data_IF_583203370544
#
_entry.id   IF_583203370544
#
_cell.length_a   1.000
_cell.length_b   1.000
_cell.length_c   1.000
_cell.angle_alpha   90.00
_cell.angle_beta   90.00
_cell.angle_gamma   90.00
#
_symmetry.space_group_name_H-M   'P 1'
#
loop_
_entity.id
_entity.type
_entity.pdbx_description
1 polymer ?
#
# COMPACT_ATOMS: atom_id res chain seq x y z
N UNK A 1 -18.21 -16.45 6.08
CA UNK A 1 -17.39 -15.87 7.47
C UNK A 1 -16.39 -16.71 7.61
N UNK A 2 -15.36 -15.82 7.59
CA UNK A 2 -13.85 -16.57 7.68
C UNK A 2 -13.66 -15.61 8.91
N UNK A 3 -13.55 -16.52 10.23
CA UNK A 3 -12.50 -16.13 11.67
C UNK A 3 -11.04 -15.15 11.04
N UNK A 4 -11.12 -13.84 11.67
CA UNK A 4 -9.81 -13.35 11.70
C UNK A 4 -8.88 -13.98 12.55
N UNK A 5 -7.73 -14.13 12.28
CA UNK A 5 -6.62 -14.61 13.88
C UNK A 5 -7.19 -13.98 14.99
N UNK A 6 -7.19 -14.64 15.76
CA UNK A 6 -7.36 -14.11 17.60
C UNK A 6 -5.73 -14.14 18.00
N UNK A 7 -5.31 -12.86 17.71
CA UNK A 7 -4.14 -12.59 18.50
C UNK A 7 -4.33 -12.06 19.85
N UNK A 8 -4.44 -12.64 20.95
CA UNK A 8 -4.87 -12.42 22.07
C UNK A 8 -4.50 -11.27 22.90
N UNK A 9 -3.74 -10.57 21.90
CA UNK A 9 -3.37 -8.81 22.64
C UNK A 9 -4.42 -8.46 23.31
N UNK A 10 -5.11 -8.38 24.60
CA UNK A 10 -5.92 -7.76 25.18
C UNK A 10 -5.46 -6.23 24.82
N UNK A 11 -6.50 -5.03 23.96
CA UNK A 11 -6.70 -3.79 23.35
C UNK A 11 -6.15 -2.98 25.20
N UNK A 12 -5.14 -2.28 24.41
CA UNK A 12 -5.09 -1.33 25.60
C UNK A 12 -5.77 -0.05 26.16
N UNK A 13 -6.48 -0.12 27.72
CA UNK A 13 -7.58 0.36 28.46
C UNK A 13 -7.08 1.93 27.84
N UNK A 14 -8.25 2.99 27.02
CA UNK A 14 -7.78 3.82 26.64
C UNK A 14 -7.80 5.32 27.85
N UNK A 15 -8.27 4.68 28.89
CA UNK A 15 -8.71 5.91 29.54
C UNK A 15 -8.66 5.36 31.38
N UNK A 16 -8.09 6.20 32.14
CA UNK A 16 -8.52 6.80 33.69
C UNK A 16 -10.28 7.47 33.18
N UNK A 17 -10.77 7.50 34.34
CA UNK A 17 -12.18 7.86 34.34
C UNK A 17 -12.47 9.33 34.33
N UNK A 18 -11.73 10.40 33.82
CA UNK A 18 -12.01 11.69 33.70
C UNK A 18 -12.04 12.38 32.68
N UNK A 19 -10.47 12.35 31.96
CA UNK A 19 -10.29 13.25 30.59
C UNK A 19 -9.96 12.27 29.54
N UNK A 20 -10.14 12.97 28.33
CA UNK A 20 -9.74 12.36 27.38
C UNK A 20 -8.65 13.82 26.89
N UNK A 21 -7.69 13.38 26.68
CA UNK A 21 -6.51 14.28 25.76
C UNK A 21 -6.08 13.67 24.71
N UNK A 22 -6.96 13.25 24.20
CA UNK A 22 -6.43 12.36 22.57
C UNK A 22 -6.56 11.15 22.50
N UNK A 23 -5.63 10.64 21.81
CA UNK A 23 -5.80 9.05 21.13
C UNK A 23 -4.16 8.66 21.51
N UNK A 24 -3.42 9.74 21.89
CA UNK A 24 -1.90 9.21 22.79
C UNK A 24 -1.39 9.54 21.40
N UNK A 25 0.33 9.71 21.44
CA UNK A 25 1.29 10.10 20.57
C UNK A 25 0.77 9.69 19.03
N UNK A 26 1.31 10.82 18.32
CA UNK A 26 1.18 10.51 16.82
C UNK A 26 2.44 10.81 16.08
N UNK A 27 3.15 9.94 15.27
CA UNK A 27 4.00 10.56 13.82
C UNK A 27 3.34 11.82 13.41
N UNK A 28 2.32 11.88 13.14
CA UNK A 28 1.63 12.98 12.42
C UNK A 28 1.29 14.69 12.84
N UNK A 29 1.49 14.60 13.73
CA UNK A 29 1.29 15.66 15.15
C UNK A 29 2.72 16.00 15.40
N UNK A 30 3.48 18.03 14.84
CA UNK A 30 4.70 18.29 15.79
C UNK A 30 4.67 17.48 17.42
N UNK A 31 5.71 17.43 17.70
CA UNK A 31 5.76 16.67 18.75
C UNK A 31 5.60 17.66 20.21
N UNK A 32 5.53 18.83 20.05
CA UNK A 32 5.34 19.94 20.94
C UNK A 32 3.54 20.65 21.31
N UNK A 33 2.96 19.94 20.24
CA UNK A 33 1.58 20.35 20.08
C UNK A 33 0.47 19.10 20.94
N UNK A 34 -0.26 19.55 22.01
CA UNK A 34 -1.21 18.91 22.67
C UNK A 34 -2.31 18.59 21.63
N UNK A 35 -2.89 17.30 21.75
CA UNK A 35 -4.39 16.68 20.94
C UNK A 35 -5.13 17.27 21.85
N UNK A 36 -5.84 18.14 20.80
CA UNK A 36 -7.14 18.66 21.19
C UNK A 36 -8.72 17.68 21.24
N UNK A 37 -8.64 17.24 22.37
CA UNK A 37 -9.51 16.11 21.99
C UNK A 37 -10.96 15.89 22.84
N UNK A 38 -12.20 15.58 22.50
CA UNK A 38 -13.47 15.63 23.67
C UNK A 38 -13.72 13.96 23.56
N UNK A 39 -14.32 13.76 24.44
CA UNK A 39 -14.93 12.65 25.18
C UNK A 39 -16.91 12.76 25.64
N UNK A 40 -17.71 12.16 24.68
CA UNK A 40 -19.10 12.18 25.32
C UNK A 40 -19.43 10.55 25.82
N UNK A 41 -20.01 10.53 26.29
CA UNK A 41 -20.84 9.61 27.10
C UNK A 41 -22.40 9.45 27.43
N UNK A 42 -22.90 8.38 26.87
CA UNK A 42 -24.74 8.39 26.80
C UNK A 42 -24.87 6.69 26.27
N UNK A 43 -25.84 6.02 27.25
CA UNK A 43 -26.26 4.99 27.32
C UNK A 43 -27.77 5.10 26.06
N UNK A 44 -27.71 5.93 25.83
CA UNK A 44 -29.04 6.06 24.79
C UNK A 44 -28.34 6.72 23.64
N UNK A 45 -28.83 6.27 22.25
CA UNK A 45 -28.42 7.17 20.81
C UNK A 45 -28.69 8.93 21.41
N UNK A 46 -29.94 9.30 21.32
CA UNK A 46 -30.04 10.85 21.72
C UNK A 46 -29.25 11.55 22.81
N UNK A 47 -29.07 10.91 23.41
CA UNK A 47 -27.78 11.80 24.12
C UNK A 47 -26.68 11.98 23.46
N UNK A 48 -25.88 11.22 22.89
CA UNK A 48 -24.74 10.95 22.19
C UNK A 48 -25.00 12.43 20.70
N UNK A 49 -26.24 12.12 20.30
CA UNK A 49 -27.00 12.65 19.16
C UNK A 49 -26.46 14.32 19.65
N UNK A 50 -27.52 14.84 21.38
CA UNK A 50 -27.36 15.81 21.32
C UNK A 50 -25.77 16.84 21.61
N UNK A 51 -25.23 15.63 22.53
CA UNK A 51 -23.72 15.58 22.37
C UNK A 51 -22.70 16.13 21.56
N UNK A 52 -22.91 15.92 20.49
CA UNK A 52 -22.40 15.79 19.31
C UNK A 52 -23.32 17.07 18.75
N UNK A 53 -24.43 17.34 18.30
CA UNK A 53 -24.87 18.69 18.16
C UNK A 53 -24.32 19.81 18.89
N UNK A 54 -24.27 19.73 19.96
CA UNK A 54 -23.73 20.98 21.01
C UNK A 54 -21.92 20.88 21.22
N UNK A 55 -20.82 19.69 20.73
CA UNK A 55 -20.09 20.35 21.05
C UNK A 55 -19.02 19.51 20.02
N UNK A 56 -19.44 18.75 19.00
CA UNK A 56 -18.47 18.40 17.72
C UNK A 56 -17.92 19.88 17.36
N UNK A 57 -16.92 19.82 16.81
CA UNK A 57 -15.96 20.94 15.99
C UNK A 57 -16.19 20.99 14.74
N UNK A 58 -16.63 21.50 13.80
CA UNK A 58 -16.63 21.69 12.26
C UNK A 58 -15.22 21.80 11.13
N UNK A 59 -13.98 20.96 12.19
CA UNK A 59 -12.65 20.93 11.35
C UNK A 59 -12.38 19.68 11.41
N UNK A 60 -11.51 18.75 10.62
CA UNK A 60 -11.17 18.16 10.34
C UNK A 60 -10.82 17.30 11.64
N UNK A 61 -10.60 15.95 11.59
CA UNK A 61 -10.39 15.30 12.98
C UNK A 61 -10.70 13.69 12.84
N UNK A 62 -10.05 12.83 13.78
CA UNK A 62 -10.65 11.52 13.62
C UNK A 62 -11.97 11.28 15.35
N UNK A 63 -12.47 10.21 14.70
CA UNK A 63 -13.30 9.64 15.88
C UNK A 63 -13.49 8.12 16.75
N UNK A 64 -13.74 7.84 17.60
CA UNK A 64 -13.82 6.72 18.28
C UNK A 64 -15.10 6.54 18.88
N UNK A 65 -15.52 5.11 18.07
CA UNK A 65 -16.70 4.60 18.82
C UNK A 65 -16.77 3.45 19.95
N UNK A 66 -16.63 3.55 21.15
CA UNK A 66 -16.26 2.92 22.06
C UNK A 66 -17.86 2.09 22.70
N UNK A 67 -17.70 0.89 23.37
CA UNK A 67 -18.85 -0.04 23.58
C UNK A 67 -18.92 -0.17 25.44
N UNK A 68 -19.85 -1.08 25.72
CA UNK A 68 -20.02 -1.03 27.28
C UNK A 68 -18.42 -1.59 27.75
N UNK A 69 -18.19 -2.46 26.91
CA UNK A 69 -16.86 -3.25 27.89
C UNK A 69 -15.78 -2.04 27.50
N UNK A 70 -15.57 -0.87 27.18
CA UNK A 70 -14.67 0.31 27.07
C UNK A 70 -13.86 -0.17 26.32
N UNK A 71 -14.29 -0.75 25.02
CA UNK A 71 -13.61 -1.09 23.66
C UNK A 71 -13.64 -0.73 22.55
N UNK A 72 -12.46 0.25 22.18
CA UNK A 72 -12.63 0.84 20.82
C UNK A 72 -13.22 -0.15 19.54
N UNK A 73 -14.56 0.38 19.08
CA UNK A 73 -15.37 -0.72 18.39
C UNK A 73 -15.07 -0.20 16.91
N UNK A 74 -14.64 1.01 16.80
CA UNK A 74 -14.60 1.85 15.30
C UNK A 74 -13.93 2.71 15.77
N UNK A 75 -13.30 3.13 15.00
CA UNK A 75 -12.49 4.69 14.13
C UNK A 75 -12.88 5.16 12.71
N UNK A 76 -12.68 6.24 12.89
CA UNK A 76 -13.12 7.01 11.57
C UNK A 76 -12.97 8.37 11.53
N UNK A 77 -12.49 9.31 9.96
CA UNK A 77 -12.11 10.34 9.95
C UNK A 77 -12.85 11.33 9.16
N UNK A 78 -13.02 12.10 9.46
CA UNK A 78 -13.87 13.45 8.72
C UNK A 78 -13.01 14.55 8.89
N UNK A 79 -13.62 15.32 7.49
CA UNK A 79 -12.90 16.44 6.85
C UNK A 79 -13.84 17.52 7.99
N UNK A 80 -15.23 17.12 8.25
CA UNK A 80 -15.98 17.88 9.34
C UNK A 80 -16.25 17.18 10.51
N UNK A 81 -16.03 17.23 11.67
CA UNK A 81 -16.63 16.02 12.76
C UNK A 81 -18.02 16.19 12.92
N UNK A 82 -18.54 17.18 12.85
CA UNK A 82 -19.60 17.85 13.73
C UNK A 82 -20.68 16.73 12.34
N UNK A 83 -20.63 17.10 11.11
CA UNK A 83 -21.12 16.56 9.94
C UNK A 83 -21.26 15.33 9.99
N UNK A 84 -20.13 14.83 9.78
CA UNK A 84 -20.06 12.94 9.82
C UNK A 84 -20.62 12.38 11.06
N UNK A 85 -20.10 13.03 12.32
CA UNK A 85 -20.77 12.63 13.45
C UNK A 85 -22.48 12.24 13.30
N UNK A 86 -22.89 13.96 12.88
CA UNK A 86 -24.24 13.72 12.86
C UNK A 86 -25.11 12.86 12.10
N UNK A 87 -24.40 12.45 11.29
CA UNK A 87 -24.42 11.29 9.63
C UNK A 87 -25.13 9.66 10.54
N UNK A 88 -24.66 9.39 11.68
CA UNK A 88 -24.77 8.19 12.53
C UNK A 88 -26.20 8.11 12.74
N UNK A 89 -26.83 9.70 13.24
CA UNK A 89 -27.90 9.40 14.13
C UNK A 89 -29.48 9.47 12.87
N UNK A 90 -28.90 10.01 11.55
CA UNK A 90 -29.90 10.12 10.77
C UNK A 90 -30.54 8.38 10.33
N UNK A 91 -31.70 8.52 10.49
CA UNK A 91 -32.56 6.85 10.32
C UNK A 91 -32.67 6.39 9.08
N UNK A 92 -33.32 7.76 8.34
CA UNK A 92 -33.35 6.72 6.98
C UNK A 92 -32.78 6.62 5.65
N UNK A 93 -31.73 7.58 6.21
CA UNK A 93 -30.31 6.88 5.22
C UNK A 93 -28.78 6.67 5.52
N UNK A 94 -29.06 5.58 6.57
CA UNK A 94 -28.01 5.56 7.67
C UNK A 94 -27.58 3.74 6.93
N UNK A 95 -26.39 3.73 6.49
CA UNK A 95 -26.52 2.46 6.22
C UNK A 95 -26.45 1.14 7.12
N UNK A 96 -26.80 -0.30 7.16
CA UNK A 96 -26.97 -1.17 8.22
C UNK A 96 -25.72 -1.42 8.86
N UNK A 97 -24.66 -1.04 8.65
CA UNK A 97 -23.01 -1.25 9.34
C UNK A 97 -23.26 -0.28 9.87
N UNK A 98 -23.30 1.42 9.82
CA UNK A 98 -23.20 2.11 10.60
C UNK A 98 -24.46 2.71 11.87
N UNK A 99 -25.62 2.16 11.89
CA UNK A 99 -26.29 1.39 12.92
C UNK A 99 -25.89 0.54 13.68
N UNK A 100 -25.80 -0.99 13.50
CA UNK A 100 -25.05 -1.59 14.27
C UNK A 100 -23.62 -1.10 15.35
N UNK A 101 -22.49 -0.04 14.34
CA UNK A 101 -21.99 0.66 15.48
C UNK A 101 -22.58 1.77 16.22
N UNK A 102 -23.23 2.38 16.11
CA UNK A 102 -24.06 3.43 17.02
C UNK A 102 -24.85 3.08 18.03
N UNK A 103 -25.50 1.53 17.57
CA UNK A 103 -26.54 1.17 18.58
C UNK A 103 -25.20 0.36 19.90
N UNK A 104 -24.36 -0.06 19.41
CA UNK A 104 -23.54 -0.13 20.38
C UNK A 104 -22.49 0.98 21.24
N UNK A 105 -22.43 1.87 20.39
CA UNK A 105 -21.94 2.96 21.04
C UNK A 105 -21.96 3.23 22.29
N UNK A 106 -21.28 3.71 23.30
CA UNK A 106 -21.47 3.97 24.61
C UNK A 106 -20.64 5.37 25.14
N UNK A 107 -19.68 5.32 24.45
CA UNK A 107 -18.72 6.25 24.75
C UNK A 107 -18.53 6.84 23.16
N UNK A 108 -18.16 8.22 22.72
CA UNK A 108 -17.77 8.72 21.31
C UNK A 108 -16.61 9.89 22.03
N UNK A 109 -15.57 9.58 21.46
CA UNK A 109 -14.20 10.58 21.16
C UNK A 109 -14.17 11.08 20.78
N UNK A 110 -13.61 11.76 20.15
CA UNK A 110 -12.79 12.75 18.72
C UNK A 110 -11.55 13.10 18.86
N UNK A 111 -10.81 13.41 18.23
CA UNK A 111 -9.53 14.58 18.47
C UNK A 111 -9.62 15.26 17.23
N UNK A 112 -9.12 16.52 17.03
CA UNK A 112 -8.99 17.36 16.03
C UNK A 112 -7.74 17.10 15.30
N UNK A 113 -7.68 17.46 13.94
CA UNK A 113 -6.06 17.22 13.16
C UNK A 113 -6.15 18.73 12.64
N UNK A 114 -5.21 19.11 12.57
CA UNK A 114 -4.65 20.09 11.47
C UNK A 114 -5.67 20.36 10.13
N UNK A 115 -5.88 18.72 9.24
CA UNK A 115 -6.01 19.40 8.28
C UNK A 115 -6.75 17.87 7.88
N UNK A 116 -7.35 17.41 6.62
CA UNK A 116 -8.04 16.17 5.92
C UNK A 116 -6.91 14.98 5.81
N UNK A 117 -5.61 15.77 5.40
CA UNK A 117 -4.43 14.34 5.00
C UNK A 117 -3.92 14.17 6.58
N UNK A 118 -3.86 15.12 7.79
CA UNK A 118 -3.30 14.99 8.91
C UNK A 118 -4.56 13.47 9.59
N UNK A 119 -6.04 13.84 9.13
CA UNK A 119 -7.29 12.83 9.55
C UNK A 119 -7.14 11.48 9.30
N UNK A 120 -6.44 11.87 7.29
CA UNK A 120 -6.46 10.03 6.99
C UNK A 120 -5.37 9.56 7.25
N UNK A 121 -4.10 10.18 7.87
CA UNK A 121 -2.87 9.46 8.91
C UNK A 121 -2.80 8.98 9.65
N UNK A 122 -3.92 9.05 10.47
CA UNK A 122 -4.00 9.30 11.67
C UNK A 122 -5.17 7.87 12.28
N UNK A 123 -6.08 8.43 11.02
CA UNK A 123 -7.06 7.03 10.86
C UNK A 123 -6.83 5.35 10.72
N UNK A 124 -5.36 5.49 9.67
CA UNK A 124 -4.72 4.73 9.74
C UNK A 124 -3.73 4.43 11.05
N UNK A 125 -3.43 4.92 11.34
CA UNK A 125 -2.51 4.95 12.61
C UNK A 125 -3.12 4.09 13.78
N UNK A 126 -4.22 4.78 13.92
CA UNK A 126 -5.25 4.31 15.41
C UNK A 126 -5.91 2.79 14.87
N UNK A 127 -6.03 2.69 13.29
CA UNK A 127 -6.34 1.31 13.16
C UNK A 127 -5.69 0.30 13.50
N UNK A 128 -5.08 0.43 12.98
CA UNK A 128 -3.36 -0.19 13.30
C UNK A 128 -3.22 -0.25 14.54
N UNK A 129 -3.14 0.25 15.80
CA UNK A 129 -2.68 0.32 17.12
C UNK A 129 -4.18 -0.20 17.35
N UNK A 130 -5.62 0.09 17.39
CA UNK A 130 -6.56 -0.39 18.33
C UNK A 130 -7.28 -1.70 17.39
N UNK A 131 -7.14 -1.75 16.45
CA UNK A 131 -7.54 -3.16 15.46
C UNK A 131 -9.15 -3.10 16.08
N UNK A 132 -9.88 -1.82 15.36
CA UNK A 132 -11.63 -1.93 16.07
C UNK A 132 -12.08 -3.15 14.95
N UNK A 133 -13.04 -3.78 16.00
CA UNK A 133 -14.15 -4.66 15.08
C UNK A 133 -14.62 -4.27 13.99
N UNK A 134 -15.28 -3.29 13.77
CA UNK A 134 -15.93 -2.67 12.49
C UNK A 134 -15.02 -1.71 11.30
N UNK A 135 -13.59 -1.58 11.90
CA UNK A 135 -12.38 -1.31 10.54
C UNK A 135 -12.25 -2.90 10.20
N UNK A 136 -12.48 -2.87 9.03
CA UNK A 136 -11.86 -4.11 7.95
C UNK A 136 -10.92 -3.55 7.30
N UNK A 137 -10.80 -2.68 6.83
CA UNK A 137 -9.43 -1.80 6.11
C UNK A 137 -8.64 -1.10 6.94
N UNK A 138 -7.32 -1.69 6.41
CA UNK A 138 -6.22 -0.25 7.26
C UNK A 138 -6.12 -1.62 8.63
N UNK A 139 -6.38 -2.63 9.12
CA UNK A 139 -6.08 -3.39 10.06
C UNK A 139 -4.91 -4.14 9.74
N UNK A 140 -3.98 -4.54 10.64
CA UNK A 140 -2.47 -4.98 10.23
C UNK A 140 -3.44 -6.80 9.70
N UNK A 141 -2.52 -7.24 8.88
CA UNK A 141 -3.03 -8.64 8.39
C UNK A 141 -4.25 -8.25 7.20
N UNK A 142 -4.84 -7.12 6.82
CA UNK A 142 -6.04 -7.68 6.63
C UNK A 142 -6.06 -7.84 5.08
N UNK A 143 -4.93 -7.02 4.50
CA UNK A 143 -4.22 -7.14 3.18
C UNK A 143 -3.08 -7.94 3.29
N UNK A 144 -3.56 -9.27 2.66
CA UNK A 144 -2.36 -10.26 2.70
C UNK A 144 -1.04 -9.56 1.75
N UNK A 145 -0.26 -8.91 1.75
CA UNK A 145 0.76 -9.13 0.98
C UNK A 145 1.49 -9.94 -0.18
N UNK A 146 2.16 -10.13 -0.73
CA UNK A 146 2.54 -10.82 -1.82
C UNK A 146 3.91 -9.95 -2.83
N UNK A 147 4.72 -11.46 -3.21
CA UNK A 147 5.94 -10.75 -3.67
C UNK A 147 5.98 -11.21 -5.04
N UNK A 148 6.28 -10.88 -6.30
CA UNK A 148 6.84 -11.39 -7.43
C UNK A 148 8.38 -11.79 -7.28
N UNK A 149 8.39 -13.32 -7.28
CA UNK A 149 9.98 -13.67 -6.93
C UNK A 149 10.53 -14.55 -8.66
N UNK A 150 11.63 -14.23 -8.79
CA UNK A 150 12.61 -14.35 -9.87
C UNK A 150 13.75 -14.95 -8.79
N UNK A 151 13.25 -16.80 -9.18
CA UNK A 151 14.26 -17.63 -8.67
C UNK A 151 15.65 -17.68 -8.95
N UNK A 152 15.92 -19.06 -7.97
CA UNK A 152 17.48 -18.36 -8.28
C UNK A 152 18.02 -19.65 -9.14
N UNK A 153 19.05 -19.73 -9.70
CA UNK A 153 19.58 -20.76 -10.83
C UNK A 153 19.76 -21.63 -10.11
N UNK A 154 20.00 -23.07 -11.04
CA UNK A 154 20.21 -23.17 -12.53
C UNK A 154 19.01 -22.50 -13.40
N UNK A 155 17.08 -22.75 -13.45
CA UNK A 155 16.70 -22.25 -14.30
C UNK A 155 15.31 -21.41 -13.55
N UNK A 156 16.20 -19.93 -13.06
CA UNK A 156 15.20 -19.18 -12.84
C UNK A 156 13.65 -19.03 -12.97
N UNK A 157 12.51 -18.38 -12.70
CA UNK A 157 11.22 -18.42 -13.24
C UNK A 157 10.74 -17.79 -12.44
N UNK A 158 9.38 -16.76 -12.79
CA UNK A 158 8.92 -16.24 -11.93
C UNK A 158 7.43 -16.88 -10.99
N UNK A 159 7.44 -16.70 -10.12
CA UNK A 159 6.83 -16.76 -8.97
C UNK A 159 5.91 -16.08 -8.03
N UNK A 160 5.07 -16.48 -7.65
CA UNK A 160 4.42 -15.51 -6.29
C UNK A 160 4.68 -16.14 -4.81
N UNK A 161 5.24 -15.32 -4.00
CA UNK A 161 5.87 -15.53 -2.85
C UNK A 161 4.95 -14.76 -1.44
N UNK A 162 4.37 -15.36 -0.65
CA UNK A 162 3.90 -14.45 0.33
C UNK A 162 5.21 -13.76 1.10
N UNK A 163 6.23 -14.67 1.49
CA UNK A 163 7.68 -13.79 1.82
C UNK A 163 8.71 -14.30 1.16
N UNK A 164 9.37 -13.78 0.52
CA UNK A 164 10.32 -13.78 -0.02
C UNK A 164 11.88 -14.53 0.48
N UNK A 165 12.47 -15.10 0.56
CA UNK A 165 13.48 -15.95 0.92
C UNK A 165 14.94 -15.28 1.46
N UNK A 166 15.01 -14.40 0.47
CA UNK A 166 16.05 -13.64 0.00
C UNK A 166 17.33 -13.93 -0.57
N UNK A 167 16.84 -15.20 -1.43
CA UNK A 167 18.06 -15.50 -2.13
C UNK A 167 17.57 -15.55 -3.40
N UNK A 168 16.59 -15.32 -4.16
CA UNK A 168 16.08 -14.44 -5.22
C UNK A 168 16.59 -14.08 -5.92
N UNK A 169 17.08 -14.26 -7.01
CA UNK A 169 17.50 -12.71 -8.29
C UNK A 169 17.01 -11.41 -8.43
N UNK A 170 15.65 -11.33 -7.69
CA UNK A 170 14.64 -10.50 -7.42
C UNK A 170 13.57 -10.62 -7.21
N UNK A 171 13.00 -9.87 -6.21
CA UNK A 171 11.69 -9.49 -5.49
C UNK A 171 10.96 -8.13 -5.94
N UNK A 172 9.89 -8.34 -6.61
CA UNK A 172 8.82 -7.26 -6.67
C UNK A 172 7.83 -7.17 -6.18
N UNK A 173 6.96 -5.57 -5.29
CA UNK A 173 6.10 -5.71 -4.92
C UNK A 173 6.29 -5.14 -3.51
N UNK A 174 5.24 -4.68 -2.78
CA UNK A 174 4.11 -5.67 -2.38
C UNK A 174 2.95 -5.52 -3.58
N UNK A 175 2.48 -6.82 -3.64
CA UNK A 175 1.16 -7.10 -4.39
C UNK A 175 -0.07 -7.10 -3.53
N UNK A 176 -1.38 -6.83 -3.90
CA UNK A 176 -2.29 -7.04 -3.39
C UNK A 176 -3.22 -8.04 -3.44
N UNK A 177 -3.09 -8.77 -4.72
CA UNK A 177 -4.23 -9.73 -5.17
C UNK A 177 -3.50 -10.68 -5.68
N UNK A 178 -3.46 -11.91 -5.03
CA UNK A 178 -2.98 -12.95 -4.69
C UNK A 178 -2.62 -13.55 -6.26
N UNK A 179 -4.28 -13.72 -6.53
CA UNK A 179 -4.64 -14.43 -7.84
C UNK A 179 -4.04 -13.35 -9.22
N UNK A 180 -4.05 -12.18 -9.18
CA UNK A 180 -3.63 -11.55 -10.55
C UNK A 180 -2.12 -11.56 -10.07
N UNK A 181 -1.35 -11.87 -9.10
CA UNK A 181 -0.26 -12.06 -9.18
C UNK A 181 -0.08 -12.99 -9.87
N UNK A 182 0.19 -14.13 -9.36
CA UNK A 182 -0.32 -15.64 -9.92
C UNK A 182 -0.01 -15.26 -11.42
N UNK A 183 -1.28 -14.90 -12.29
CA UNK A 183 -1.48 -15.19 -13.25
C UNK A 183 -1.00 -14.45 -14.12
N UNK A 184 -0.42 -12.93 -13.69
CA UNK A 184 0.81 -12.09 -14.22
C UNK A 184 2.14 -12.97 -14.12
N UNK A 185 2.14 -14.06 -13.03
CA UNK A 185 3.83 -14.76 -12.83
C UNK A 185 3.31 -15.77 -14.29
N UNK A 186 2.65 -16.30 -14.15
CA UNK A 186 2.59 -17.20 -15.18
C UNK A 186 2.33 -16.62 -16.94
N UNK A 187 1.69 -15.36 -16.60
CA UNK A 187 1.79 -14.82 -18.34
C UNK A 187 3.43 -14.32 -18.35
N UNK A 188 3.85 -14.21 -17.59
CA UNK A 188 5.50 -13.77 -17.84
C UNK A 188 6.37 -15.02 -18.20
N UNK A 189 6.36 -15.84 -17.60
CA UNK A 189 6.77 -17.02 -17.65
C UNK A 189 6.32 -17.89 -19.16
N UNK A 190 5.23 -17.76 -19.86
CA UNK A 190 4.45 -18.29 -20.77
C UNK A 190 5.24 -17.79 -21.88
N UNK A 191 5.84 -15.65 -21.88
CA UNK A 191 5.60 -14.98 -22.73
C UNK A 191 7.39 -14.82 -22.93
N UNK A 192 8.08 -15.57 -21.68
CA UNK A 192 9.73 -15.27 -21.96
C UNK A 192 9.89 -17.12 -21.78
N UNK A 193 9.40 -18.17 -21.96
CA UNK A 193 9.44 -19.32 -22.45
C UNK A 193 10.29 -19.82 -21.23
N UNK A 194 9.89 -19.86 -20.02
CA UNK A 194 10.28 -20.12 -18.18
C UNK A 194 9.72 -20.98 -17.68
N UNK A 195 10.17 -21.98 -17.08
CA UNK A 195 9.84 -23.11 -16.88
C UNK A 195 8.27 -22.38 -15.53
N UNK A 196 8.10 -23.07 -14.93
CA UNK A 196 6.48 -23.41 -13.71
C UNK A 196 6.85 -24.60 -13.33
N UNK A 197 7.46 -25.47 -13.99
CA UNK A 197 7.47 -27.00 -13.42
C UNK A 197 7.85 -27.13 -11.68
N UNK A 198 7.79 -28.00 -10.68
CA UNK A 198 8.42 -28.39 -9.46
C UNK A 198 9.82 -28.33 -9.63
N UNK A 199 10.26 -27.69 -8.55
CA UNK A 199 11.94 -27.87 -8.61
C UNK A 199 12.40 -29.26 -8.44
N UNK A 200 11.98 -30.31 -8.10
CA UNK A 200 12.08 -31.92 -8.45
C UNK A 200 12.37 -32.12 -9.44
N UNK A 201 12.13 -31.39 -10.63
CA UNK A 201 12.18 -31.95 -11.93
C UNK A 201 13.38 -31.57 -12.41
N UNK A 202 14.54 -32.62 -12.86
CA UNK A 202 15.97 -32.60 -13.11
C UNK A 202 15.78 -31.50 -14.19
N UNK A 203 17.06 -30.89 -14.31
CA UNK A 203 17.58 -29.91 -15.53
C UNK A 203 18.95 -30.51 -16.29
N UNK A 204 18.69 -30.87 -17.94
CA UNK A 204 19.42 -31.30 -18.92
C UNK A 204 19.65 -30.07 -19.52
N UNK A 205 20.26 -28.93 -19.73
CA UNK A 205 20.91 -28.11 -20.73
C UNK A 205 21.53 -28.80 -22.08
N UNK A 206 21.00 -27.84 -23.17
CA UNK A 206 21.82 -28.33 -24.30
C UNK A 206 23.55 -28.44 -24.28
N UNK A 207 24.41 -27.36 -23.62
CA UNK A 207 25.39 -27.37 -22.99
C UNK A 207 25.92 -28.01 -21.85
N UNK A 208 24.91 -28.79 -21.56
CA UNK A 208 25.76 -29.61 -20.14
C UNK A 208 26.89 -30.88 -20.98
N UNK A 209 26.92 -31.30 -21.85
CA UNK A 209 27.66 -31.97 -22.45
C UNK A 209 27.98 -33.46 -22.84
N UNK A 210 26.48 -34.43 -21.94
CA UNK A 210 26.61 -35.68 -21.91
C UNK A 210 25.64 -36.26 -22.87
N UNK A 211 26.28 -36.73 -23.72
CA UNK A 211 25.41 -37.33 -25.31
C UNK A 211 24.17 -37.88 -24.41
N UNK A 212 24.74 -38.71 -23.66
CA UNK A 212 23.45 -40.27 -22.62
C UNK A 212 23.28 -39.42 -21.24
N UNK A 213 21.49 -38.51 -20.96
CA UNK A 213 21.44 -38.01 -19.81
C UNK A 213 20.36 -39.25 -19.68
N UNK A 214 20.88 -40.23 -18.71
CA UNK A 214 19.72 -40.84 -18.19
C UNK A 214 18.42 -40.49 -17.64
N UNK A 215 18.75 -38.99 -17.05
CA UNK A 215 18.11 -38.45 -15.85
C UNK A 215 17.07 -37.35 -17.06
N UNK A 216 17.10 -37.24 -18.05
CA UNK A 216 16.32 -36.21 -19.07
C UNK A 216 14.79 -36.50 -18.88
N UNK A 217 14.04 -35.54 -18.17
CA UNK A 217 13.19 -35.76 -17.47
C UNK A 217 12.06 -35.88 -19.72
N UNK A 218 10.76 -36.78 -19.24
CA UNK A 218 10.19 -37.02 -20.56
C UNK A 218 9.68 -34.96 -21.30
N UNK A 219 9.36 -34.93 -22.22
CA UNK A 219 8.99 -33.83 -22.74
C UNK A 219 7.34 -33.14 -22.22
N UNK A 220 6.83 -32.14 -21.95
CA UNK A 220 5.51 -31.48 -21.21
C UNK A 220 5.13 -30.57 -22.16
N UNK A 221 3.54 -30.77 -22.34
CA UNK A 221 2.74 -30.12 -22.59
C UNK A 221 3.15 -28.53 -23.20
N UNK A 222 3.99 -28.07 -21.95
CA UNK A 222 4.09 -26.65 -21.99
C UNK A 222 5.62 -26.47 -22.70
N UNK A 223 6.52 -27.46 -23.14
CA UNK A 223 7.58 -27.58 -24.22
C UNK A 223 6.60 -27.66 -25.60
N UNK A 224 5.87 -28.35 -25.50
CA UNK A 224 4.89 -28.78 -26.91
C UNK A 224 4.24 -27.62 -27.88
N UNK A 225 3.69 -26.59 -26.64
CA UNK A 225 2.83 -25.96 -27.26
C UNK A 225 3.66 -24.04 -27.35
N UNK A 226 5.25 -24.40 -26.82
CA UNK A 226 6.03 -23.39 -27.07
C UNK A 226 6.24 -22.49 -25.92
N UNK A 227 5.31 -22.74 -24.32
CA UNK A 227 5.25 -21.82 -23.52
C UNK A 227 6.65 -22.16 -22.23
N UNK A 228 7.32 -22.88 -22.68
CA UNK A 228 9.04 -23.44 -22.10
C UNK A 228 10.24 -23.47 -23.23
N UNK A 229 11.38 -23.08 -22.83
CA UNK A 229 12.29 -23.81 -23.58
C UNK A 229 13.00 -24.53 -23.47
N UNK A 230 12.50 -25.70 -22.70
CA UNK A 230 12.73 -26.87 -22.43
C UNK A 230 14.12 -27.42 -21.55
N UNK A 231 14.28 -26.62 -20.57
CA UNK A 231 15.39 -26.80 -19.99
C UNK A 231 15.48 -27.75 -19.06
N UNK A 232 14.93 -28.94 -18.66
CA UNK A 232 14.58 -30.31 -18.34
C UNK A 232 15.15 -31.20 -19.72
N UNK A 233 15.07 -31.10 -20.93
CA UNK A 233 15.06 -31.90 -22.16
C UNK A 233 16.07 -31.98 -22.69
N UNK A 234 17.15 -30.60 -22.66
CA UNK A 234 17.94 -30.25 -23.69
C UNK A 234 18.15 -29.57 -24.64
N UNK A 235 16.78 -28.90 -24.56
CA UNK A 235 16.03 -28.22 -25.54
C UNK A 235 16.75 -26.91 -26.01
N UNK A 236 17.33 -26.22 -24.59
CA UNK A 236 17.83 -25.53 -24.71
C UNK A 236 19.14 -24.91 -23.75
N UNK A 237 20.25 -23.86 -24.00
CA UNK A 237 21.64 -23.70 -23.65
C UNK A 237 21.06 -22.83 -22.19
N UNK A 238 21.66 -22.59 -21.17
CA UNK A 238 21.53 -22.57 -20.39
C UNK A 238 21.83 -20.57 -20.63
N UNK A 239 22.39 -20.09 -21.52
CA UNK A 239 22.92 -19.01 -21.73
C UNK A 239 21.34 -18.73 -22.76
N UNK A 240 20.75 -19.22 -23.37
CA UNK A 240 19.76 -18.92 -24.09
C UNK A 240 18.53 -18.92 -23.33
N UNK A 241 18.48 -19.80 -22.00
CA UNK A 241 17.24 -20.05 -20.92
C UNK A 241 17.73 -18.49 -20.71
N UNK A 242 18.62 -18.32 -19.73
CA UNK A 242 19.32 -16.83 -18.97
C UNK A 242 18.73 -15.70 -19.69
N UNK A 243 18.88 -15.53 -20.90
CA UNK A 243 18.43 -14.33 -21.95
C UNK A 243 16.90 -13.74 -21.51
N UNK A 244 15.96 -14.91 -21.40
CA UNK A 244 14.56 -14.59 -21.43
C UNK A 244 14.36 -14.88 -20.16
N UNK A 245 15.34 -15.06 -18.91
CA UNK A 245 15.47 -14.67 -17.41
C UNK A 245 15.42 -13.30 -17.07
N UNK A 246 16.54 -12.43 -18.28
CA UNK A 246 17.10 -11.33 -18.12
C UNK A 246 16.32 -10.24 -19.01
N UNK A 247 15.09 -10.92 -19.75
CA UNK A 247 13.88 -9.94 -20.18
C UNK A 247 12.98 -10.19 -19.50
N UNK A 248 12.75 -11.46 -18.67
CA UNK A 248 11.65 -10.84 -17.79
C UNK A 248 12.22 -10.14 -17.10
N UNK A 249 13.18 -10.48 -16.06
CA UNK A 249 13.22 -9.27 -14.98
C UNK A 249 14.01 -7.86 -15.35
N UNK A 250 13.99 -7.54 -17.02
CA UNK A 250 13.76 -6.16 -17.40
C UNK A 250 12.34 -5.70 -17.68
N UNK A 251 11.72 -6.86 -17.80
CA UNK A 251 10.40 -5.87 -17.77
C UNK A 251 10.02 -5.90 -16.78
N UNK A 252 10.04 -6.61 -15.28
CA UNK A 252 10.10 -6.55 -13.91
C UNK A 252 10.90 -4.97 -13.59
N UNK A 253 11.88 -4.68 -13.47
CA UNK A 253 12.25 -3.49 -12.86
C UNK A 253 11.99 -2.04 -14.16
N UNK A 254 10.78 -2.38 -14.73
CA UNK A 254 10.51 -1.14 -15.69
C UNK A 254 11.32 -0.46 -16.86
N UNK A 255 12.18 -1.39 -17.76
CA UNK A 255 13.62 -1.17 -18.08
C UNK A 255 13.27 -1.12 -19.65
N UNK A 256 12.03 -2.60 -19.56
CA UNK A 256 11.26 -3.05 -20.93
C UNK A 256 10.41 -3.20 -20.75
N UNK A 257 9.47 -2.73 -21.97
CA UNK A 257 8.05 -2.64 -21.89
C UNK A 257 7.45 -3.50 -23.33
N UNK A 258 8.61 -3.91 -24.25
CA UNK A 258 8.24 -4.14 -25.33
C UNK A 258 7.50 -5.43 -25.78
N UNK A 259 7.08 -6.38 -24.94
CA UNK A 259 6.01 -7.44 -24.65
C UNK A 259 4.65 -6.83 -24.30
N UNK A 260 4.84 -5.38 -24.10
CA UNK A 260 3.42 -5.11 -23.69
C UNK A 260 2.76 -4.63 -25.18
N UNK A 261 3.49 -3.87 -26.09
CA UNK A 261 3.39 -3.41 -27.79
C UNK A 261 3.61 -4.88 -28.11
N UNK A 262 4.05 -5.81 -28.79
CA UNK A 262 4.38 -7.49 -29.32
C UNK A 262 2.94 -8.05 -28.93
N UNK A 263 2.47 -7.89 -27.86
CA UNK A 263 0.94 -8.06 -27.19
C UNK A 263 0.03 -7.82 -28.06
N UNK A 264 -0.07 -6.11 -27.85
CA UNK A 264 -0.63 -5.39 -28.45
C UNK A 264 -1.27 -5.78 -29.81
N UNK A 265 0.31 -5.49 -30.64
CA UNK A 265 0.12 -6.04 -31.79
C UNK A 265 -0.19 -7.46 -32.42
N UNK A 266 -0.10 -8.49 -32.18
CA UNK A 266 -0.31 -9.80 -32.37
C UNK A 266 -1.90 -9.67 -31.77
N UNK A 267 -2.89 -8.69 -30.75
CA UNK A 267 -3.73 -9.00 -30.89
C UNK A 267 -4.87 -8.06 -31.62
N UNK A 268 -4.04 -7.10 -31.86
CA UNK A 268 -4.58 -6.29 -33.36
C UNK A 268 -4.54 -6.84 -34.45
N UNK A 269 -3.64 -7.46 -35.10
CA UNK A 269 -3.11 -8.79 -36.41
C UNK A 269 -4.20 -9.58 -35.82
N UNK A 270 -4.56 -9.95 -34.95
CA UNK A 270 -5.58 -11.22 -34.89
C UNK A 270 -6.84 -11.09 -34.91
N UNK A 271 -7.43 -9.90 -34.74
CA UNK A 271 -8.79 -9.28 -34.38
C UNK A 271 -8.98 -8.77 -36.21
N UNK A 272 -7.84 -8.55 -37.05
CA UNK A 272 -7.43 -7.88 -38.05
C UNK A 272 -8.40 -9.32 -39.24
N UNK A 273 -7.83 -10.21 -38.83
CA UNK A 273 -7.84 -11.50 -39.37
C UNK A 273 -8.90 -12.20 -39.13
N UNK A 274 -9.76 -11.76 -38.05
CA UNK A 274 -11.03 -12.61 -37.70
C UNK A 274 -10.53 -13.75 -36.51
N UNK A 275 -9.80 -13.97 -36.01
CA UNK A 275 -9.41 -14.88 -35.61
C UNK A 275 -9.74 -14.53 -34.01
N UNK A 276 -10.88 -14.15 -33.34
CA UNK A 276 -11.37 -13.24 -31.70
C UNK A 276 -11.10 -14.27 -31.18
N UNK A 277 -10.94 -15.19 -31.03
CA UNK A 277 -10.52 -16.30 -29.56
C UNK A 277 -8.99 -16.17 -29.51
N UNK A 278 -7.99 -16.42 -30.10
CA UNK A 278 -6.78 -15.70 -30.25
C UNK A 278 -6.00 -14.21 -29.76
N UNK A 279 -7.81 -13.06 -30.61
CA UNK A 279 -7.59 -11.60 -29.69
C UNK A 279 -8.18 -11.71 -28.64
N UNK A 280 -8.90 -12.20 -28.18
CA UNK A 280 -9.57 -12.66 -26.73
C UNK A 280 -8.07 -12.75 -25.81
N UNK A 281 -7.32 -13.69 -26.00
CA UNK A 281 -6.51 -14.68 -25.29
C UNK A 281 -5.27 -13.35 -25.28
N UNK A 282 -4.86 -12.93 -26.24
CA UNK A 282 -4.19 -11.97 -26.70
C UNK A 282 -4.18 -10.99 -25.58
N UNK A 283 -5.59 -10.00 -25.78
CA UNK A 283 -5.83 -9.28 -24.48
C UNK A 283 -5.95 -9.48 -23.67
N UNK A 284 -6.66 -10.89 -23.01
CA UNK A 284 -6.20 -10.91 -21.57
C UNK A 284 -5.04 -11.42 -20.83
N UNK A 285 -3.76 -11.86 -21.97
CA UNK A 285 -2.71 -11.57 -21.06
C UNK A 285 -1.99 -10.22 -21.25
N UNK A 286 -2.59 -9.32 -21.87
CA UNK A 286 -1.95 -7.83 -22.49
C UNK A 286 -2.37 -6.75 -20.84
N UNK A 287 -4.06 -7.18 -20.49
CA UNK A 287 -4.23 -7.00 -19.58
C UNK A 287 -3.91 -7.22 -17.98
N UNK A 288 -3.38 -8.24 -17.92
CA UNK A 288 -2.80 -8.74 -16.82
C UNK A 288 -1.31 -8.23 -16.47
N UNK A 289 -0.59 -8.29 -17.84
CA UNK A 289 0.69 -7.28 -17.66
C UNK A 289 0.85 -6.32 -17.73
N UNK A 290 -0.37 -5.46 -18.43
CA UNK A 290 -0.61 -3.71 -17.90
C UNK A 290 -0.79 -3.26 -16.59
N UNK A 291 -1.66 -4.22 -15.67
CA UNK A 291 -2.43 -3.98 -14.56
C UNK A 291 -0.94 -4.60 -13.68
N UNK A 292 0.25 -5.20 -13.88
CA UNK A 292 1.30 -5.75 -13.03
C UNK A 292 2.16 -4.90 -13.72
N UNK A 293 2.75 -4.21 -14.62
CA UNK A 293 3.57 -2.64 -14.79
C UNK A 293 3.25 -1.81 -14.15
N UNK A 294 1.75 -1.31 -14.43
CA UNK A 294 0.84 -0.27 -13.70
C UNK A 294 1.13 -0.33 -11.60
N UNK A 295 1.16 -1.43 -10.99
CA UNK A 295 1.00 -1.56 -10.36
C UNK A 295 3.14 -1.52 -9.54
N UNK A 296 3.90 -1.74 -10.66
CA UNK A 296 4.78 -1.72 -10.47
C UNK A 296 5.59 -0.75 -10.40
N UNK A 297 4.96 -0.04 -11.67
CA UNK A 297 5.37 1.78 -11.64
C UNK A 297 4.96 2.75 -10.68
N UNK A 298 3.71 2.26 -10.04
CA UNK A 298 3.19 2.67 -8.73
C UNK A 298 4.24 3.01 -7.59
N UNK A 299 4.50 1.39 -7.42
CA UNK A 299 5.34 1.60 -6.41
C UNK A 299 7.00 1.80 -6.55
N UNK A 300 7.88 1.87 -7.96
CA UNK A 300 8.67 2.38 -8.20
C UNK A 300 8.69 4.04 -7.57
N UNK A 301 7.90 4.68 -8.69
CA UNK A 301 7.49 6.42 -8.00
C UNK A 301 7.66 6.55 -6.81
N UNK A 302 6.18 5.83 -5.96
CA UNK A 302 6.57 6.19 -5.03
C UNK A 302 7.96 6.06 -3.97
N UNK A 303 8.83 4.93 -4.25
CA UNK A 303 9.59 4.78 -3.72
C UNK A 303 10.80 5.93 -4.07
N UNK A 304 11.12 5.95 -5.51
CA UNK A 304 11.89 7.04 -5.86
C UNK A 304 11.77 8.49 -6.21
N UNK A 305 10.58 8.67 -6.13
CA UNK A 305 10.18 10.22 -6.11
C UNK A 305 9.42 11.00 -5.30
N UNK A 306 8.61 10.01 -4.55
CA UNK A 306 7.85 10.92 -4.00
C UNK A 306 8.43 11.10 -2.21
N UNK A 307 9.53 11.69 -2.75
CA UNK A 307 10.31 12.54 -1.65
C UNK A 307 10.02 14.28 -1.81
N UNK A 308 9.65 15.18 -1.12
CA UNK A 308 8.91 16.03 -1.01
C UNK A 308 8.69 16.72 0.25
N UNK A 309 8.18 17.95 0.12
CA UNK A 309 7.77 18.50 1.50
C UNK A 309 6.43 18.73 1.36
N UNK A 310 5.14 18.83 2.21
CA UNK A 310 3.67 18.83 1.15
C UNK A 310 3.38 19.83 2.52
N UNK A 311 3.46 21.18 2.11
CA UNK A 311 2.65 22.41 2.46
C UNK A 311 1.49 22.48 2.66
N UNK A 312 0.24 22.52 3.78
CA UNK A 312 -1.01 22.24 3.65
C UNK A 312 -1.17 23.45 4.71
N UNK A 313 -2.45 23.84 4.82
CA UNK A 313 -3.28 24.74 5.50
C UNK A 313 -3.94 24.13 6.44
N UNK A 314 -3.32 24.06 7.82
CA UNK A 314 -4.10 24.15 8.94
C UNK A 314 -5.50 24.91 9.08
N UNK A 315 -6.70 24.29 9.99
CA UNK A 315 -8.04 24.77 10.40
C UNK A 315 -7.71 26.05 11.19
N UNK A 316 -6.43 26.41 11.76
CA UNK A 316 -5.84 26.93 12.71
C UNK A 316 -5.52 28.46 11.99
N UNK A 317 -5.34 28.25 10.96
CA UNK A 317 -4.30 29.37 9.79
C UNK A 317 -2.66 28.93 10.46
N UNK A 318 -2.19 27.79 10.64
CA UNK A 318 -1.12 27.61 10.60
C UNK A 318 -0.62 26.50 9.60
N UNK A 319 0.26 26.69 8.86
CA UNK A 319 1.03 26.21 7.65
C UNK A 319 1.53 24.79 8.29
N UNK A 320 1.28 23.59 7.85
CA UNK A 320 1.55 22.49 8.17
C UNK A 320 2.44 21.92 7.24
N UNK A 321 4.01 21.61 7.57
CA UNK A 321 4.94 20.76 6.54
C UNK A 321 4.92 19.55 7.02
N UNK A 322 4.46 18.56 5.71
CA UNK A 322 4.29 16.97 5.61
C UNK A 322 5.89 16.92 5.14
N UNK A 323 6.45 16.07 5.90
CA UNK A 323 7.72 15.88 5.24
C UNK A 323 8.02 14.20 4.66
N UNK A 324 7.80 13.74 3.54
CA UNK A 324 7.61 13.03 2.81
C UNK A 324 8.66 12.24 2.47
N UNK A 325 9.40 11.45 2.90
CA UNK A 325 10.23 10.91 1.88
C UNK A 325 9.94 9.16 1.88
N UNK A 326 10.31 8.78 0.56
CA UNK A 326 9.83 7.10 -0.20
C UNK A 326 8.66 7.40 -0.25
N UNK A 327 7.22 8.02 -0.12
CA UNK A 327 6.04 7.98 -0.30
C UNK A 327 5.74 8.07 1.13
N UNK A 328 6.14 7.93 2.26
CA UNK A 328 5.96 7.94 3.43
C UNK A 328 6.01 9.01 4.22
N UNK A 329 5.04 9.75 5.13
CA UNK A 329 5.57 10.55 5.83
C UNK A 329 6.16 10.18 7.06
N UNK A 330 7.34 11.21 7.07
CA UNK A 330 8.48 10.53 8.10
C UNK A 330 8.52 11.50 9.63
N UNK A 331 7.87 12.91 9.38
CA UNK A 331 7.70 13.58 10.38
C UNK A 331 6.82 14.91 9.50
N UNK A 332 6.14 15.67 10.63
CA UNK A 332 5.33 16.58 10.55
C UNK A 332 5.90 17.99 11.51
N UNK A 333 5.77 19.33 10.48
CA UNK A 333 6.48 20.57 11.25
C UNK A 333 5.60 21.72 11.05
N UNK A 334 5.28 22.52 11.72
CA UNK A 334 4.36 23.90 11.81
C UNK A 334 5.53 24.64 10.89
N UNK A 335 5.06 25.24 9.64
CA UNK A 335 5.94 25.81 8.47
C UNK A 335 6.64 27.45 9.56
N UNK A 336 7.95 27.47 9.69
CA UNK A 336 8.75 28.24 10.52
C UNK A 336 7.95 29.50 10.39
N UNK A 337 7.82 30.43 11.28
CA UNK A 337 7.91 32.22 11.62
C UNK A 337 9.03 32.67 12.21
N UNK A 338 9.85 32.06 12.79
CA UNK A 338 10.98 32.73 13.57
C UNK A 338 12.08 32.19 13.32
N UNK A 339 13.63 32.93 12.56
CA UNK A 339 14.60 32.52 12.68
C UNK A 339 14.86 30.81 13.56
N UNK A 340 14.90 30.86 14.58
CA UNK A 340 14.70 29.76 15.37
C UNK A 340 14.02 28.55 14.99
N UNK A 341 12.77 28.74 14.95
CA UNK A 341 11.92 27.99 14.44
C UNK A 341 12.59 27.49 12.83
N UNK A 342 12.81 28.09 12.53
CA UNK A 342 13.83 28.07 10.35
C UNK A 342 14.76 26.96 10.66
N UNK A 343 15.65 26.86 11.66
CA UNK A 343 17.10 26.55 12.23
C UNK A 343 16.51 24.84 12.41
N UNK A 344 15.42 24.76 13.06
CA UNK A 344 14.89 23.78 14.01
C UNK A 344 14.27 22.81 12.65
N UNK A 345 13.72 23.23 11.61
CA UNK A 345 12.86 23.09 10.58
C UNK A 345 13.66 22.77 9.69
N UNK A 346 14.86 23.36 9.50
CA UNK A 346 16.13 22.85 8.37
C UNK A 346 16.52 21.43 8.61
N UNK A 347 16.89 22.09 9.82
CA UNK A 347 18.06 20.81 10.33
C UNK A 347 16.85 19.23 10.46
N UNK A 348 15.52 18.99 10.75
CA UNK A 348 14.39 17.99 10.78
C UNK A 348 14.56 17.63 9.17
N UNK A 349 14.09 18.49 8.29
CA UNK A 349 14.16 18.10 7.09
C UNK A 349 15.19 17.67 6.58
N UNK A 350 16.94 18.49 6.97
CA UNK A 350 17.69 17.75 6.34
C UNK A 350 17.90 16.05 6.79
N UNK A 351 17.64 16.05 8.23
CA UNK A 351 17.78 14.77 8.82
C UNK A 351 16.59 13.46 8.34
N UNK A 352 15.64 13.90 8.02
CA UNK A 352 14.58 13.11 7.14
C UNK A 352 14.95 12.91 5.77
N UNK A 353 15.38 13.40 5.21
CA UNK A 353 15.79 13.32 3.96
C UNK A 353 17.46 12.66 3.57
N UNK A 354 18.08 12.58 4.75
CA UNK A 354 19.63 12.12 4.45
C UNK A 354 19.67 10.89 4.78
N UNK A 355 18.57 10.27 5.64
CA UNK A 355 17.92 8.48 6.19
C UNK A 355 18.26 8.05 4.85
N UNK A 356 19.38 7.06 4.66
CA UNK A 356 19.57 6.20 3.58
C UNK A 356 20.22 4.77 4.30
N UNK A 357 19.50 4.17 4.68
CA UNK A 357 19.60 3.02 3.94
C UNK A 357 18.54 1.99 3.19
N UNK A 358 18.92 1.37 1.74
CA UNK A 358 18.06 0.50 1.35
C UNK A 358 17.42 -0.32 1.85
N UNK A 359 15.76 0.41 2.01
CA UNK A 359 15.03 -0.30 3.34
C UNK A 359 15.00 -1.48 2.48
N UNK A 360 15.41 -3.25 4.18
CA UNK A 360 14.81 -3.83 3.74
C UNK A 360 13.07 -3.99 3.34
N UNK A 361 12.86 -5.08 2.84
CA UNK A 361 11.48 -5.37 2.55
C UNK A 361 10.54 -4.85 2.98
N UNK A 362 9.18 -3.79 2.43
CA UNK A 362 8.44 -3.07 3.27
C UNK A 362 7.61 -3.55 4.47
N UNK A 363 7.64 -3.94 5.57
CA UNK A 363 6.50 -4.35 6.25
C UNK A 363 5.33 -3.88 5.89
N UNK A 364 4.26 -4.62 5.96
CA UNK A 364 2.26 -4.41 5.76
C UNK A 364 2.64 -3.09 6.47
N UNK A 365 2.46 -2.95 7.24
CA UNK A 365 2.34 -1.03 7.72
C UNK A 365 2.79 -0.01 7.16
N UNK A 366 4.06 0.05 6.74
CA UNK A 366 4.86 0.32 5.66
C UNK A 366 4.31 0.42 4.41
N UNK A 367 3.65 -0.57 4.00
CA UNK A 367 3.42 -0.21 2.58
C UNK A 367 1.98 0.24 2.85
N UNK A 368 0.47 -0.08 3.65
CA UNK A 368 -0.52 0.92 3.66
C UNK A 368 -0.52 2.44 4.01
N UNK A 369 0.71 2.92 4.67
CA UNK A 369 0.87 4.16 4.22
C UNK A 369 1.78 4.72 3.13
N UNK A 370 2.50 3.71 2.17
CA UNK A 370 2.88 4.23 0.87
C UNK A 370 1.67 4.62 -0.14
N UNK A 371 1.16 4.04 0.48
CA UNK A 371 -0.30 3.32 -0.91
C UNK A 371 -1.02 4.67 -0.30
N UNK A 372 -1.63 4.90 1.00
CA UNK A 372 -2.11 6.06 1.16
C UNK A 372 -1.99 7.27 0.67
N UNK A 373 -0.49 7.54 0.93
CA UNK A 373 -0.08 8.78 0.29
C UNK A 373 0.01 8.77 -0.72
N UNK A 374 -0.12 7.88 -1.57
CA UNK A 374 0.28 7.79 -3.26
C UNK A 374 -1.24 8.04 -3.72
N UNK A 375 -2.57 7.41 -3.15
CA UNK A 375 -4.08 7.39 -3.24
C UNK A 375 -4.31 9.07 -2.96
N UNK A 376 -3.59 9.71 -2.05
CA UNK A 376 -3.90 10.98 -2.06
C UNK A 376 -3.62 11.90 -2.86
N UNK A 377 -2.82 11.83 -3.47
CA UNK A 377 -1.75 12.75 -4.62
C UNK A 377 -2.88 12.20 -6.07
N UNK A 378 -3.08 10.94 -5.87
CA UNK A 378 -3.85 10.35 -6.97
C UNK A 378 -5.33 11.29 -7.27
N UNK A 379 -6.07 11.63 -6.29
CA UNK A 379 -7.28 11.55 -6.17
C UNK A 379 -7.29 13.06 -5.94
N UNK A 380 -6.36 14.23 -5.44
CA UNK A 380 -6.17 15.72 -5.27
C UNK A 380 -4.55 15.91 -6.22
N UNK A 381 -5.07 15.72 -7.82
CA UNK A 381 -4.10 15.87 -8.59
C UNK A 381 -3.52 17.43 -8.53
N UNK A 382 -4.19 18.22 -8.26
CA UNK A 382 -3.82 19.52 -7.60
C UNK A 382 -2.79 20.04 -6.87
N UNK A 383 -3.17 19.00 -5.75
CA UNK A 383 -1.94 19.45 -4.91
C UNK A 383 -0.75 18.72 -5.12
N UNK A 384 0.03 18.39 -5.81
CA UNK A 384 0.75 18.21 -6.26
C UNK A 384 1.59 19.39 -6.63
N UNK A 385 0.92 20.96 -7.00
CA UNK A 385 1.20 21.94 -7.58
C UNK A 385 1.91 22.91 -6.20
N UNK A 386 1.84 22.14 -5.11
CA UNK A 386 2.03 23.15 -3.81
C UNK A 386 3.42 22.28 -3.31
N UNK A 387 4.15 20.65 -4.16
CA UNK A 387 5.26 20.44 -3.19
C UNK A 387 6.30 21.32 -3.43
N UNK A 388 6.93 21.00 -2.27
CA UNK A 388 8.64 21.72 -2.21
C UNK A 388 9.43 20.85 -2.08
N UNK A 389 10.13 20.87 -3.19
CA UNK A 389 11.82 20.06 -2.71
C UNK A 389 12.38 20.12 -1.58
N UNK A 390 13.39 19.35 -1.10
CA UNK A 390 13.93 19.23 0.01
C UNK A 390 15.07 21.05 -0.15
N UNK A 391 15.10 21.24 -1.13
CA UNK A 391 15.94 22.83 -1.23
C UNK A 391 15.01 24.04 -1.02
N UNK A 392 13.89 23.97 -1.92
CA UNK A 392 12.84 24.71 -1.36
C UNK A 392 12.27 24.92 -0.35
N UNK A 393 12.10 23.95 0.47
CA UNK A 393 11.49 23.68 1.78
C UNK A 393 12.82 24.66 2.86
N UNK A 394 14.11 23.98 2.96
CA UNK A 394 15.22 24.45 3.32
C UNK A 394 15.39 26.14 2.88
N UNK A 395 15.39 26.90 1.74
CA UNK A 395 15.38 27.95 1.83
C UNK A 395 14.32 28.85 2.20
N UNK A 396 13.35 28.09 1.94
CA UNK A 396 12.26 28.88 2.72
C UNK A 396 11.84 29.05 4.57
N UNK A 397 13.17 28.07 5.47
CA UNK A 397 13.51 28.16 6.33
C UNK A 397 14.36 29.50 6.79
N UNK A 398 15.48 29.84 5.95
CA UNK A 398 16.26 31.04 6.10
C UNK A 398 15.34 32.69 6.40
N UNK A 399 14.32 32.50 5.55
CA UNK A 399 13.52 33.55 5.45
C UNK A 399 12.47 34.12 6.40
#
# INVERSE_FOLDING_TARGET
MRNAPRDGKKQPRLFPAEAFAGFGPSAFRPPDEPATGRKLRGKRAKRLHRGVRDHAPQTAGVYGMIDDRARIIYIGKAKNLRSRLMSYFRENSRPPKAGKIIDRTRVLVWEQTADEFAALLRELELIQHFRPKFNVQGQPGYQKYHYLCVGKSPAPYVYAAARPTGKELGCYGPMVKRYKSEDAARRLNDWFKLRDCPSTVPLSFSDQGELFDPNRAPGCIRLEIGTCAGPCVGQCSRKEYGAGVRAAKAFLDGRDRTVLRDLKAKMDAAAESFEFEKATAMRDRLQSLEWLDGWLSLLRAARNRNSFVYPLAGHDGREMWYLIHRGRVRAVVVSPRTPYEGVRAAALIAATFDDDPTPALPTDATVDSVLLVSAWFRKQAGEKAKLLTRTEAIAKCAT
#
